data_IF_427270915498
#
_entry.id   IF_427270915498
#
_cell.length_a   1.000
_cell.length_b   1.000
_cell.length_c   1.000
_cell.angle_alpha   90.00
_cell.angle_beta   90.00
_cell.angle_gamma   90.00
#
_symmetry.space_group_name_H-M   'P 1'
#
loop_
_entity.id
_entity.type
_entity.pdbx_description
1 polymer ?
#
# COMPACT_ATOMS: atom_id res chain seq x y z
N UNK A 1 -11.56 -42.63 4.67
CA UNK A 1 -10.52 -41.99 4.70
C UNK A 1 -10.22 -41.83 5.96
N UNK A 2 -8.91 -41.38 6.84
CA UNK A 2 -8.70 -41.12 7.94
C UNK A 2 -9.05 -39.63 8.37
N UNK A 3 -9.09 -38.81 9.34
CA UNK A 3 -9.38 -38.04 9.97
C UNK A 3 -8.18 -36.86 9.45
N UNK A 4 -6.86 -37.38 10.11
CA UNK A 4 -5.76 -36.67 9.63
C UNK A 4 -5.59 -36.41 7.92
N UNK A 5 -5.53 -37.55 7.30
CA UNK A 5 -5.67 -37.11 6.04
C UNK A 5 -6.59 -36.23 5.07
N UNK A 6 -8.04 -36.50 6.25
CA UNK A 6 -8.93 -34.93 5.05
C UNK A 6 -8.56 -33.40 5.65
N UNK A 7 -8.01 -33.63 6.89
CA UNK A 7 -7.15 -32.23 7.57
C UNK A 7 -6.38 -31.98 6.31
N UNK A 8 -5.15 -33.35 6.58
CA UNK A 8 -4.20 -32.46 5.52
C UNK A 8 -4.44 -32.25 3.94
N UNK A 9 -5.61 -32.87 3.26
CA UNK A 9 -6.10 -32.44 1.81
C UNK A 9 -6.38 -30.73 2.14
N UNK A 10 -7.79 -30.84 3.25
CA UNK A 10 -7.85 -29.08 3.57
C UNK A 10 -6.74 -28.18 3.27
N UNK A 11 -5.68 -28.44 4.19
CA UNK A 11 -4.56 -27.32 4.73
C UNK A 11 -3.78 -27.31 2.90
N UNK A 12 -3.80 -28.26 2.49
CA UNK A 12 -3.32 -28.40 0.91
C UNK A 12 -3.88 -27.36 -0.09
N UNK A 13 -5.64 -27.44 0.20
CA UNK A 13 -6.32 -27.10 -0.88
C UNK A 13 -6.34 -25.24 0.11
N UNK A 14 -5.98 -24.71 0.96
CA UNK A 14 -5.90 -23.94 1.74
C UNK A 14 -4.69 -23.09 1.50
N UNK A 15 -3.45 -23.92 1.24
CA UNK A 15 -2.59 -23.37 1.14
C UNK A 15 -2.48 -22.83 -0.30
N UNK A 16 -2.76 -23.36 -1.13
CA UNK A 16 -2.66 -22.89 -2.47
C UNK A 16 -3.67 -22.07 -3.10
N UNK A 17 -5.04 -21.79 -2.37
CA UNK A 17 -6.12 -20.75 -2.79
C UNK A 17 -5.02 -19.41 -2.18
N UNK A 18 -4.93 -19.35 -0.44
CA UNK A 18 -3.84 -18.78 0.26
C UNK A 18 -2.80 -17.63 -0.80
N UNK A 19 -2.21 -19.65 -1.03
CA UNK A 19 -1.12 -18.40 -1.81
C UNK A 19 -1.29 -18.35 -2.84
N UNK A 20 -2.09 -18.49 -4.04
CA UNK A 20 -2.44 -17.77 -4.63
C UNK A 20 -3.11 -16.18 -4.50
N UNK A 21 -3.55 -16.25 -3.32
CA UNK A 21 -4.28 -14.30 -3.38
C UNK A 21 -3.00 -13.65 -2.92
N UNK A 22 -2.15 -14.50 -1.98
CA UNK A 22 -0.76 -13.46 -1.81
C UNK A 22 0.05 -13.14 -2.39
N UNK A 23 -0.01 -14.38 -3.81
CA UNK A 23 0.74 -13.78 -4.80
C UNK A 23 -0.16 -12.64 -6.05
N UNK A 24 -1.23 -12.80 -6.16
CA UNK A 24 -1.98 -12.07 -6.32
C UNK A 24 -2.26 -10.40 -6.30
N UNK A 25 -1.75 -10.70 -4.73
CA UNK A 25 -2.21 -8.81 -4.18
C UNK A 25 -0.58 -8.44 -3.99
N UNK A 26 0.72 -9.24 -4.14
CA UNK A 26 1.89 -9.00 -3.91
C UNK A 26 2.10 -8.28 -5.69
N UNK A 27 1.42 -8.94 -6.81
CA UNK A 27 2.34 -8.42 -8.24
C UNK A 27 0.78 -7.66 -8.64
N UNK A 28 -0.21 -6.97 -7.73
CA UNK A 28 -0.95 -5.92 -8.27
C UNK A 28 -0.81 -5.21 -8.06
N UNK A 29 -0.92 -5.37 -6.53
CA UNK A 29 -1.20 -3.64 -5.35
C UNK A 29 -0.36 -3.61 -4.58
N UNK A 30 0.76 -4.46 -4.10
CA UNK A 30 1.44 -4.48 -2.59
C UNK A 30 3.10 -4.93 -2.82
N UNK A 31 4.07 -4.01 -3.93
CA UNK A 31 5.20 -4.69 -3.89
C UNK A 31 5.54 -5.11 -2.75
N UNK A 32 6.66 -5.64 -2.39
CA UNK A 32 6.94 -6.24 -0.89
C UNK A 32 7.68 -5.38 -0.29
N UNK A 33 8.46 -4.45 -0.85
CA UNK A 33 9.44 -3.02 -0.14
C UNK A 33 8.00 -2.19 0.63
N UNK A 34 6.68 -2.02 -0.02
CA UNK A 34 5.83 -1.66 1.21
C UNK A 34 5.13 -2.35 2.06
N UNK A 35 5.03 -3.04 1.94
CA UNK A 35 4.28 -4.51 2.76
C UNK A 35 4.08 -3.78 4.25
N UNK A 36 5.01 -3.77 5.06
CA UNK A 36 4.84 -2.87 6.77
C UNK A 36 4.24 -1.63 6.54
N UNK A 37 5.06 -0.80 5.93
CA UNK A 37 4.29 0.56 5.64
C UNK A 37 3.03 1.19 5.23
N UNK A 38 2.26 0.01 4.29
CA UNK A 38 0.87 -0.39 3.75
C UNK A 38 0.07 -1.16 4.75
N UNK A 39 0.49 -1.91 5.52
CA UNK A 39 -0.34 -2.52 6.84
C UNK A 39 -0.59 -3.77 6.39
N UNK A 40 -0.67 -4.82 4.93
CA UNK A 40 -1.01 -5.79 4.36
C UNK A 40 -0.51 -6.75 5.53
N UNK A 41 0.50 -7.04 5.50
CA UNK A 41 1.24 -8.17 6.51
C UNK A 41 0.02 -8.27 7.65
N UNK A 42 -0.69 -7.54 8.21
CA UNK A 42 -1.66 -7.54 9.32
C UNK A 42 -2.89 -8.65 8.64
N UNK A 43 -3.70 -8.42 7.85
CA UNK A 43 -4.74 -8.37 6.85
C UNK A 43 -4.10 -9.85 6.39
N UNK A 44 -3.37 -9.93 5.49
CA UNK A 44 -2.49 -11.55 5.27
C UNK A 44 -2.49 -12.22 6.08
N UNK A 45 -1.84 -12.04 7.77
CA UNK A 45 -1.73 -12.71 8.54
C UNK A 45 -2.97 -13.15 8.84
N UNK A 46 -4.28 -12.88 8.98
CA UNK A 46 -5.79 -13.46 9.45
C UNK A 46 -5.91 -13.96 8.62
N UNK A 47 -5.89 -13.60 7.18
CA UNK A 47 -6.68 -14.68 6.28
C UNK A 47 -5.49 -15.96 6.17
N UNK A 48 -4.52 -16.02 6.76
CA UNK A 48 -3.84 -17.24 7.33
C UNK A 48 -3.72 -17.86 7.97
N UNK A 49 -4.06 -17.18 9.14
CA UNK A 49 -4.14 -17.92 10.38
C UNK A 49 -6.21 -18.36 10.26
N UNK A 50 -6.99 -17.94 9.63
CA UNK A 50 -8.46 -18.40 9.52
C UNK A 50 -8.13 -19.61 8.33
N UNK A 51 -7.53 -19.38 7.57
CA UNK A 51 -7.47 -20.64 6.27
C UNK A 51 -7.03 -21.74 6.44
N UNK A 52 -5.13 -21.25 6.95
CA UNK A 52 -4.21 -22.60 7.22
C UNK A 52 -4.65 -22.92 8.15
N UNK A 53 -4.74 -22.68 9.54
CA UNK A 53 -5.00 -23.06 10.90
C UNK A 53 -6.17 -23.53 11.22
N UNK A 54 -7.07 -22.35 11.18
CA UNK A 54 -8.43 -22.92 11.98
C UNK A 54 -9.54 -23.78 10.85
N UNK A 55 -9.06 -24.02 9.45
CA UNK A 55 -9.67 -24.61 8.83
C UNK A 55 -9.25 -26.26 8.72
N UNK A 56 -7.96 -26.20 8.50
CA UNK A 56 -7.61 -27.75 8.59
C UNK A 56 -8.05 -28.53 10.28
N UNK A 57 -8.02 -27.44 11.19
CA UNK A 57 -7.94 -28.18 12.45
C UNK A 57 -9.61 -28.38 13.04
N UNK A 58 -10.61 -27.40 12.48
CA UNK A 58 -11.87 -27.63 12.80
C UNK A 58 -12.20 -29.10 12.00
N UNK A 59 -11.65 -29.54 10.48
CA UNK A 59 -11.97 -30.48 9.88
C UNK A 59 -11.08 -31.50 10.55
N UNK A 60 -9.82 -31.47 10.84
CA UNK A 60 -9.51 -32.59 12.05
C UNK A 60 -10.71 -33.00 13.29
N UNK A 61 -11.63 -31.95 13.96
CA UNK A 61 -12.22 -31.95 15.21
C UNK A 61 -13.46 -32.83 14.13
N UNK A 62 -14.01 -32.20 13.37
CA UNK A 62 -15.39 -32.80 13.10
C UNK A 62 -15.55 -33.63 11.90
N UNK A 63 -14.34 -34.11 11.81
CA UNK A 63 -14.24 -35.24 10.49
C UNK A 63 -14.46 -36.98 11.49
N UNK A 64 -15.30 -37.54 10.66
CA UNK A 64 -15.62 -38.72 11.47
C UNK A 64 -16.47 -39.69 10.39
N UNK A 65 -15.63 -40.80 9.60
CA UNK A 65 -15.69 -41.42 8.65
C UNK A 65 -17.59 -41.79 9.08
N UNK A 66 -18.63 -42.10 8.36
CA UNK A 66 -19.48 -42.84 8.09
C UNK A 66 -20.57 -41.80 8.75
N UNK A 67 -20.28 -40.41 9.52
CA UNK A 67 -21.10 -39.38 10.29
C UNK A 67 -22.07 -38.86 9.08
N UNK A 68 -23.63 -39.48 9.17
CA UNK A 68 -24.12 -38.75 8.53
C UNK A 68 -24.58 -37.53 7.71
N UNK A 69 -24.11 -36.18 9.19
CA UNK A 69 -23.83 -34.89 8.89
C UNK A 69 -22.43 -34.46 8.49
N UNK A 70 -21.35 -35.06 8.22
CA UNK A 70 -20.11 -34.81 7.51
C UNK A 70 -20.17 -33.67 6.56
N UNK A 71 -21.13 -33.84 5.70
CA UNK A 71 -21.02 -33.44 4.37
C UNK A 71 -21.58 -31.76 4.50
N UNK A 72 -22.97 -31.90 5.29
CA UNK A 72 -22.58 -30.42 5.89
C UNK A 72 -21.90 -29.79 6.92
N UNK A 73 -21.05 -30.52 8.13
CA UNK A 73 -20.13 -29.88 8.36
C UNK A 73 -19.22 -29.41 7.85
N UNK A 74 -18.59 -29.95 6.79
CA UNK A 74 -17.52 -29.47 6.12
C UNK A 74 -17.72 -28.24 4.98
N UNK A 75 -19.00 -28.45 4.52
CA UNK A 75 -20.13 -27.09 3.66
C UNK A 75 -19.87 -26.19 4.53
N UNK A 76 -20.35 -26.34 5.84
CA UNK A 76 -20.51 -24.87 6.82
C UNK A 76 -19.15 -23.91 6.82
N UNK A 77 -17.70 -25.50 7.12
CA UNK A 77 -16.62 -24.84 7.56
C UNK A 77 -16.10 -24.15 5.93
N UNK A 78 -16.10 -24.97 5.46
CA UNK A 78 -15.63 -24.33 3.56
C UNK A 78 -16.59 -22.77 3.39
N UNK A 79 -17.75 -22.86 3.81
CA UNK A 79 -18.59 -21.46 3.17
C UNK A 79 -18.09 -20.61 4.38
N UNK A 80 -18.05 -20.72 5.69
CA UNK A 80 -17.26 -19.76 6.82
C UNK A 80 -16.08 -19.24 6.37
N UNK A 81 -14.80 -20.20 5.67
CA UNK A 81 -13.48 -19.57 5.29
C UNK A 81 -13.73 -19.04 3.86
N UNK A 82 -14.75 -19.34 2.91
CA UNK A 82 -14.76 -18.63 1.58
C UNK A 82 -15.32 -16.68 1.89
N UNK A 83 -16.30 -17.10 3.02
CA UNK A 83 -16.96 -15.85 2.97
C UNK A 83 -16.00 -14.64 3.64
N UNK A 84 -14.92 -15.18 4.78
CA UNK A 84 -13.35 -14.71 5.77
C UNK A 84 -12.46 -14.21 4.55
N UNK A 85 -12.79 -14.89 3.40
CA UNK A 85 -11.73 -14.96 2.64
C UNK A 85 -12.04 -13.48 1.04
N UNK A 86 -13.16 -13.94 0.88
CA UNK A 86 -13.92 -12.68 0.06
C UNK A 86 -14.31 -11.24 1.05
N UNK A 87 -14.24 -11.41 2.58
CA UNK A 87 -14.20 -10.17 2.98
C UNK A 87 -13.01 -9.59 3.31
N UNK A 88 -12.04 -10.36 3.21
CA UNK A 88 -10.24 -9.83 2.95
C UNK A 88 -9.93 -9.16 1.86
N UNK A 89 -10.54 -9.86 1.14
CA UNK A 89 -10.43 -9.41 -0.68
C UNK A 89 -11.38 -7.94 -1.12
N UNK A 90 -12.34 -8.07 -0.33
CA UNK A 90 -12.50 -7.03 -1.11
C UNK A 90 -12.49 -5.49 -0.04
N UNK A 91 -11.61 -6.10 1.27
CA UNK A 91 -11.03 -4.63 2.41
C UNK A 91 -9.77 -4.59 1.82
N UNK A 92 -8.93 -5.65 1.34
CA UNK A 92 -7.60 -4.95 0.21
C UNK A 92 -7.86 -4.37 -0.62
N UNK A 93 -8.75 -4.83 -1.43
CA UNK A 93 -9.40 -4.14 -3.05
C UNK A 93 -9.88 -2.24 -2.72
N UNK A 94 -10.84 -2.23 -1.21
CA UNK A 94 -10.96 -1.40 -1.52
C UNK A 94 -9.94 -0.12 -0.19
N UNK A 95 -8.74 -0.71 0.08
CA UNK A 95 -7.67 0.02 0.67
C UNK A 95 -6.61 -0.36 0.48
N UNK A 96 -6.56 -0.43 -1.17
CA UNK A 96 -5.54 -0.59 -2.25
C UNK A 96 -4.72 0.60 -2.07
N UNK A 97 -3.90 0.28 -2.63
CA UNK A 97 -2.69 1.64 -3.08
C UNK A 97 -3.08 2.05 -4.21
N UNK A 98 -3.02 3.61 -4.69
CA UNK A 98 -3.59 3.92 -5.96
C UNK A 98 -2.41 4.89 -6.42
N UNK A 99 -1.60 5.72 -5.79
CA UNK A 99 -0.79 6.55 -6.29
C UNK A 99 -0.02 6.60 -5.19
N UNK A 100 1.21 6.34 -6.11
CA UNK A 100 2.46 7.01 -5.32
C UNK A 100 3.16 8.61 -5.97
N UNK A 101 3.03 9.65 -5.01
CA UNK A 101 2.67 10.72 -5.60
C UNK A 101 4.38 11.65 -4.64
N UNK A 102 4.58 11.82 -5.56
CA UNK A 102 6.12 12.55 -5.92
C UNK A 102 5.72 14.28 -5.68
N UNK A 103 6.09 14.90 -4.50
CA UNK A 103 6.00 16.00 -4.14
C UNK A 103 7.64 17.01 -4.41
N UNK A 104 7.53 17.27 -5.82
CA UNK A 104 9.13 17.39 -5.73
C UNK A 104 9.41 18.82 -5.26
N UNK A 105 8.72 20.25 -4.80
CA UNK A 105 9.45 21.37 -3.69
C UNK A 105 9.54 20.95 -2.40
N UNK A 106 8.89 19.63 -2.11
CA UNK A 106 9.36 19.08 -0.88
C UNK A 106 10.04 18.10 -1.04
N UNK A 107 10.60 17.79 -1.75
CA UNK A 107 11.72 15.93 -1.95
C UNK A 107 11.08 14.89 -1.04
N UNK A 108 9.63 14.58 -1.38
CA UNK A 108 9.28 13.56 -0.60
C UNK A 108 7.83 12.99 -1.34
N UNK A 109 8.01 11.61 -1.16
CA UNK A 109 6.96 10.76 -1.52
C UNK A 109 5.97 10.51 -0.83
N UNK A 110 4.48 10.12 -1.37
CA UNK A 110 3.23 9.64 -0.13
C UNK A 110 2.65 8.56 -0.60
N UNK A 111 2.57 7.67 -0.68
CA UNK A 111 1.80 6.75 -0.62
C UNK A 111 0.25 6.52 -0.64
N UNK A 112 -0.55 6.65 -1.31
CA UNK A 112 -1.80 7.61 -1.59
C UNK A 112 -3.07 5.76 -1.92
N UNK A 113 -3.58 6.26 -0.70
CA UNK A 113 -4.68 5.12 -1.10
C UNK A 113 -5.90 5.22 -1.53
N UNK A 114 -6.80 4.31 -2.18
CA UNK A 114 -8.33 4.55 -2.92
C UNK A 114 -8.85 5.26 -1.73
N UNK A 115 -9.07 5.10 -0.62
CA UNK A 115 -9.70 5.72 0.81
C UNK A 115 -9.28 6.50 0.97
N UNK A 116 -8.57 7.30 0.70
CA UNK A 116 -7.46 8.88 0.95
C UNK A 116 -8.23 9.74 -0.34
N UNK A 117 -9.13 9.39 -1.41
CA UNK A 117 -9.54 10.10 -2.26
C UNK A 117 -11.34 9.76 -2.49
N UNK A 118 -11.81 10.82 -2.23
CA UNK A 118 -13.22 10.94 -1.92
C UNK A 118 -14.05 11.04 -3.41
N UNK A 119 -15.35 11.22 -3.18
CA UNK A 119 -15.63 11.84 -4.49
C UNK A 119 -15.64 12.84 -4.84
N UNK A 120 -15.51 13.93 -3.76
CA UNK A 120 -15.53 15.19 -4.24
C UNK A 120 -14.00 15.10 -4.66
N UNK A 121 -13.06 14.54 -4.19
CA UNK A 121 -11.61 14.55 -4.86
C UNK A 121 -11.27 14.16 -6.37
N UNK A 122 -12.38 13.07 -6.50
CA UNK A 122 -11.96 12.80 -7.74
C UNK A 122 -13.18 13.58 -8.67
N UNK A 123 -14.04 13.85 -7.99
CA UNK A 123 -14.86 15.22 -9.12
C UNK A 123 -14.37 16.16 -9.33
N UNK A 124 -12.82 16.74 -9.00
CA UNK A 124 -12.17 17.94 -8.62
C UNK A 124 -11.70 17.50 -9.62
N UNK A 125 -11.21 16.08 -10.39
CA UNK A 125 -9.80 15.75 -11.25
C UNK A 125 -11.13 15.88 -12.64
N UNK A 126 -12.17 15.98 -12.72
CA UNK A 126 -12.87 15.85 -14.39
C UNK A 126 -12.23 15.97 -15.07
N UNK A 127 -12.02 15.33 -15.82
CA UNK A 127 -11.52 15.73 -17.49
C UNK A 127 -10.30 15.61 -17.38
N UNK A 128 -9.20 14.81 -16.40
CA UNK A 128 -7.93 14.79 -16.12
C UNK A 128 -7.87 12.99 -16.29
N UNK A 129 -6.50 12.43 -16.47
CA UNK A 129 -6.41 11.16 -16.21
C UNK A 129 -6.60 10.70 -15.50
N UNK A 130 -6.97 11.04 -14.06
CA UNK A 130 -6.37 11.07 -12.59
C UNK A 130 -8.32 11.30 -11.96
N UNK A 131 -9.15 11.28 -12.92
CA UNK A 131 -10.68 11.14 -11.98
C UNK A 131 -11.00 10.20 -11.69
N UNK A 132 -10.20 8.92 -12.37
CA UNK A 132 -10.65 7.12 -12.10
C UNK A 132 -9.47 6.59 -11.61
N UNK A 133 -9.99 6.38 -10.60
CA UNK A 133 -9.08 5.43 -9.24
C UNK A 133 -8.17 3.93 -10.50
N UNK A 134 -7.16 3.79 -10.66
CA UNK A 134 -6.09 2.48 -11.53
C UNK A 134 -6.60 1.54 -10.32
N UNK A 135 -6.68 0.57 -11.26
CA UNK A 135 -7.53 -0.97 -10.99
C UNK A 135 -6.03 -1.91 -10.53
N UNK A 136 -5.02 -1.39 -11.24
CA UNK A 136 -3.42 -2.25 -10.96
C UNK A 136 -2.65 -1.16 -10.45
N UNK A 137 -1.82 -1.59 -9.45
CA UNK A 137 -0.59 -0.95 -8.61
C UNK A 137 -0.96 0.25 -8.24
N UNK A 138 0.09 1.03 -7.41
CA UNK A 138 0.57 2.05 -7.32
C UNK A 138 0.94 3.14 -8.83
N UNK A 139 0.28 3.95 -8.94
CA UNK A 139 1.23 4.82 -10.18
C UNK A 139 1.91 5.50 -9.80
N UNK A 140 2.59 5.65 -10.00
CA UNK A 140 3.78 7.03 -9.97
C UNK A 140 3.61 8.54 -10.89
N UNK A 141 3.22 9.51 -9.76
CA UNK A 141 2.56 10.64 -10.40
C UNK A 141 3.44 11.67 -9.42
N UNK A 142 3.53 12.83 -10.44
CA UNK A 142 3.59 14.15 -9.38
C UNK A 142 2.93 15.17 -8.73
N UNK A 143 2.74 15.89 -8.41
CA UNK A 143 1.79 16.47 -7.52
C UNK A 143 2.78 18.40 -7.78
N UNK A 144 1.17 19.00 -8.09
CA UNK A 144 2.58 20.37 -8.51
C UNK A 144 1.67 21.72 -7.92
N UNK A 145 2.01 22.67 -7.03
CA UNK A 145 1.54 23.36 -6.60
C UNK A 145 1.00 24.29 -8.21
N UNK A 146 -0.24 24.82 -8.14
CA UNK A 146 -1.25 25.64 -8.68
C UNK A 146 -0.47 26.91 -9.17
N UNK A 147 0.13 27.47 -10.33
CA UNK A 147 0.65 28.90 -10.24
C UNK A 147 -0.26 30.07 -9.96
N UNK A 148 -1.50 30.14 -9.89
CA UNK A 148 -2.27 30.56 -9.44
C UNK A 148 -2.12 31.32 -8.01
N UNK A 149 -2.18 32.26 -7.35
CA UNK A 149 -1.94 33.02 -6.14
C UNK A 149 -3.54 32.57 -5.10
N UNK A 150 -4.40 32.72 -5.85
CA UNK A 150 -5.73 32.42 -5.25
C UNK A 150 -5.56 31.18 -5.12
N UNK A 151 -5.69 30.15 -5.71
CA UNK A 151 -5.44 28.84 -5.91
C UNK A 151 -4.38 28.60 -5.15
N UNK A 152 -3.19 28.97 -4.40
CA UNK A 152 -2.29 28.32 -3.76
C UNK A 152 -2.68 28.74 -2.19
N UNK A 153 -3.48 29.94 -2.48
CA UNK A 153 -3.73 30.33 -1.04
C UNK A 153 -5.56 29.45 -0.52
N UNK A 154 -5.72 28.90 -1.36
CA UNK A 154 -6.94 28.11 -0.89
C UNK A 154 -6.18 26.41 -1.03
N UNK A 155 -5.26 26.74 -1.30
CA UNK A 155 -4.79 25.04 -0.94
C UNK A 155 -4.10 24.81 0.16
N UNK A 156 -3.95 26.39 1.03
CA UNK A 156 -3.06 26.33 2.56
C UNK A 156 -4.24 25.88 3.40
N UNK A 157 -5.55 26.77 2.65
CA UNK A 157 -6.43 26.34 3.65
C UNK A 157 -6.84 25.26 3.88
N UNK A 158 -7.14 24.63 2.94
CA UNK A 158 -7.39 23.42 2.43
C UNK A 158 -5.96 21.80 3.05
N UNK A 159 -5.50 22.47 3.33
CA UNK A 159 -3.91 21.49 3.92
C UNK A 159 -4.23 21.81 5.20
N UNK A 160 -4.57 22.88 6.01
CA UNK A 160 -4.93 23.16 7.54
C UNK A 160 -6.34 22.38 7.84
N UNK A 161 -7.13 21.94 6.52
CA UNK A 161 -8.49 21.23 7.10
C UNK A 161 -7.82 19.36 7.13
N UNK A 162 -6.59 19.06 6.23
CA UNK A 162 -6.24 18.00 6.88
C UNK A 162 -6.64 16.99 4.83
N UNK A 163 -6.80 18.37 3.98
CA UNK A 163 -7.09 17.77 2.51
C UNK A 163 -5.78 18.06 2.10
N UNK A 164 -4.84 17.57 2.33
CA UNK A 164 -3.14 18.22 2.06
C UNK A 164 -2.90 17.26 0.02
N UNK A 165 -1.81 18.78 -0.04
CA UNK A 165 -2.04 18.33 -1.89
C UNK A 165 -1.66 17.12 -2.59
N UNK A 166 -1.23 15.97 -1.75
CA UNK A 166 -0.99 14.30 -2.26
C UNK A 166 -2.60 14.07 -2.54
N UNK A 167 -3.65 14.02 -1.67
CA UNK A 167 -5.12 14.06 -1.90
C UNK A 167 -6.07 14.65 -2.92
N UNK A 168 -5.50 15.31 -3.66
CA UNK A 168 -6.02 16.24 -4.46
C UNK A 168 -5.83 15.46 -5.80
N UNK A 169 -5.92 15.18 -6.42
CA UNK A 169 -5.64 14.24 -8.17
C UNK A 169 -5.95 15.61 -9.16
N UNK A 170 -6.47 16.17 -8.76
CA UNK A 170 -6.60 17.60 -10.19
C UNK A 170 -5.21 18.51 -9.88
N UNK A 171 -4.44 18.30 -9.32
CA UNK A 171 -3.16 18.73 -9.22
C UNK A 171 -2.32 17.96 -9.18
N UNK A 172 -2.40 16.59 -9.71
CA UNK A 172 -1.68 15.12 -10.09
C UNK A 172 -0.80 15.41 -11.46
N UNK A 173 0.17 15.43 -11.80
CA UNK A 173 0.39 15.21 -13.27
C UNK A 173 1.78 14.11 -13.49
N UNK A 174 2.16 14.04 -14.85
CA UNK A 174 3.19 12.77 -14.86
C UNK A 174 4.43 13.11 -13.84
N UNK A 175 4.97 12.36 -13.44
CA UNK A 175 6.05 12.37 -12.16
C UNK A 175 7.17 12.86 -13.05
N UNK A 176 7.61 12.98 -14.10
CA UNK A 176 8.99 13.83 -15.08
C UNK A 176 8.62 14.72 -15.07
N UNK A 177 7.42 15.70 -14.58
CA UNK A 177 7.21 17.23 -14.68
C UNK A 177 7.53 17.63 -13.51
N UNK A 178 8.02 16.90 -12.27
CA UNK A 178 8.48 17.65 -10.80
C UNK A 178 9.47 16.58 -10.35
N UNK A 179 10.29 15.92 -11.43
CA UNK A 179 10.96 14.99 -11.75
C UNK A 179 12.58 15.96 -11.14
N UNK A 180 12.87 16.85 -11.68
CA UNK A 180 13.77 17.64 -11.99
C UNK A 180 13.99 19.02 -10.56
N UNK A 181 13.16 19.21 -10.09
CA UNK A 181 12.68 19.69 -8.94
C UNK A 181 12.89 18.65 -7.29
N UNK A 182 12.53 17.49 -7.58
CA UNK A 182 12.39 16.58 -6.37
C UNK A 182 14.30 16.13 -6.34
N UNK A 183 14.99 16.24 -7.74
CA UNK A 183 16.20 16.14 -7.67
C UNK A 183 17.14 17.18 -6.99
N UNK A 184 16.88 18.33 -7.41
CA UNK A 184 17.69 19.63 -6.84
C UNK A 184 17.23 19.81 -5.08
N UNK A 185 16.07 19.32 -4.88
CA UNK A 185 15.46 19.28 -3.53
C UNK A 185 16.60 18.67 -2.79
N UNK A 186 16.34 17.43 -3.13
CA UNK A 186 17.14 15.81 -2.36
C UNK A 186 18.74 16.55 -2.75
N UNK A 187 19.27 16.93 -3.76
CA UNK A 187 21.00 17.53 -3.73
C UNK A 187 21.05 18.26 -2.60
N UNK A 188 20.04 19.59 -2.29
CA UNK A 188 20.77 20.46 -1.58
C UNK A 188 20.18 20.04 0.07
N UNK A 189 19.91 18.92 -0.02
CA UNK A 189 19.79 18.19 1.77
C UNK A 189 20.93 17.71 2.15
N UNK A 190 21.37 16.82 0.94
CA UNK A 190 22.56 15.73 0.98
C UNK A 190 23.58 16.50 1.22
N UNK A 191 24.18 17.99 0.21
CA UNK A 191 25.02 19.05 0.18
C UNK A 191 25.16 19.23 1.47
N UNK A 192 24.47 19.26 2.59
CA UNK A 192 24.08 19.64 3.79
C UNK A 192 24.71 18.30 5.04
N UNK A 193 24.67 17.04 4.45
CA UNK A 193 25.27 16.01 5.33
C UNK A 193 26.97 15.87 4.97
N UNK A 194 27.67 15.98 5.65
CA UNK A 194 29.63 15.84 5.21
C UNK A 194 29.82 14.56 4.85
N UNK A 195 28.84 13.42 5.07
CA UNK A 195 28.73 12.52 5.24
C UNK A 195 28.40 11.42 3.82
N UNK A 196 27.43 12.28 3.60
CA UNK A 196 26.32 11.37 2.28
C UNK A 196 27.45 10.86 0.88
N UNK A 197 26.85 9.67 0.48
CA UNK A 197 27.36 9.63 -0.92
C UNK A 197 26.30 10.46 -1.65
N UNK A 198 27.40 11.12 -3.02
CA UNK A 198 26.03 11.26 -3.89
C UNK A 198 25.62 10.91 -5.02
N UNK A 199 26.10 9.41 -4.75
CA UNK A 199 25.24 8.72 -6.21
C UNK A 199 24.06 8.94 -5.78
N UNK A 200 23.34 8.35 -4.78
CA UNK A 200 21.62 7.96 -4.70
C UNK A 200 21.42 8.46 -3.70
N UNK A 201 20.30 9.38 -3.84
CA UNK A 201 19.53 10.10 -2.66
C UNK A 201 18.58 9.58 -2.12
N UNK A 202 18.26 9.33 -0.91
CA UNK A 202 16.85 9.06 -0.49
C UNK A 202 16.10 10.02 0.24
N UNK A 203 14.77 9.82 -0.72
CA UNK A 203 13.90 10.64 -0.59
C UNK A 203 12.99 9.93 0.44
N UNK A 204 12.44 10.94 1.05
CA UNK A 204 11.24 10.43 2.44
C UNK A 204 9.79 9.41 1.81
N UNK A 205 9.58 8.53 2.50
CA UNK A 205 8.52 7.73 1.53
C UNK A 205 7.21 7.44 2.49
N UNK A 206 6.37 8.34 2.68
CA UNK A 206 5.66 8.05 3.95
C UNK A 206 3.53 7.47 3.65
N UNK A 207 4.02 6.65 4.30
CA UNK A 207 2.21 6.00 4.24
C UNK A 207 1.40 6.42 5.31
N UNK A 208 0.31 6.45 5.91
CA UNK A 208 -0.27 6.36 7.13
C UNK A 208 -0.09 5.77 7.98
N UNK A 209 0.41 4.05 8.04
CA UNK A 209 0.88 3.70 8.98
C UNK A 209 2.69 3.08 8.77
N UNK A 210 3.17 4.10 8.62
CA UNK A 210 4.80 4.01 8.32
C UNK A 210 5.21 4.88 7.37
N UNK A 211 6.87 4.87 7.40
CA UNK A 211 7.48 5.49 6.33
C UNK A 211 8.74 4.18 5.85
N UNK A 212 9.20 4.79 4.75
CA UNK A 212 10.23 3.85 3.85
C UNK A 212 11.34 5.29 3.29
N UNK A 213 12.03 4.62 2.96
CA UNK A 213 13.34 5.51 2.09
C UNK A 213 12.41 5.14 0.22
N UNK A 214 12.54 6.17 -0.74
CA UNK A 214 12.27 6.10 -1.70
C UNK A 214 13.97 6.72 -2.66
N UNK A 215 14.63 5.75 -3.34
CA UNK A 215 15.93 5.74 -3.87
C UNK A 215 15.60 6.57 -5.19
N UNK A 216 16.61 7.28 -4.85
CA UNK A 216 16.03 8.32 -5.68
C UNK A 216 17.32 9.07 -6.71
N UNK A 217 17.33 9.20 -8.05
CA UNK A 217 19.10 9.40 -8.54
C UNK A 217 19.00 11.17 -8.40
N UNK A 218 19.61 11.00 -7.66
CA UNK A 218 20.21 12.63 -7.24
C UNK A 218 20.30 13.62 -8.48
N UNK A 219 20.95 13.07 -9.36
CA UNK A 219 21.18 14.12 -10.75
C UNK A 219 19.74 14.46 -11.29
N UNK A 220 19.24 13.43 -12.18
CA UNK A 220 17.97 13.46 -12.89
C UNK A 220 16.29 13.81 -11.99
N UNK A 221 16.69 13.07 -10.92
CA UNK A 221 15.40 13.05 -10.02
C UNK A 221 14.51 11.92 -9.88
N UNK A 222 15.18 10.92 -10.95
CA UNK A 222 14.69 9.32 -11.29
C UNK A 222 14.33 8.78 -10.37
N UNK A 223 13.27 7.82 -10.03
CA UNK A 223 13.11 6.92 -9.08
C UNK A 223 13.67 5.51 -9.34
N UNK A 224 14.31 4.87 -8.58
CA UNK A 224 15.07 3.56 -8.88
C UNK A 224 14.38 2.71 -8.18
N UNK A 225 13.82 3.03 -6.96
CA UNK A 225 12.89 2.16 -6.02
C UNK A 225 12.61 2.41 -4.76
N UNK A 226 11.31 1.95 -3.99
CA UNK A 226 11.73 1.88 -2.36
C UNK A 226 12.58 1.38 -1.54
N UNK A 227 13.41 1.63 -0.78
CA UNK A 227 14.11 1.05 0.41
C UNK A 227 13.35 0.97 1.39
N UNK A 228 13.47 -0.62 1.73
CA UNK A 228 13.00 -1.49 2.61
C UNK A 228 13.90 -0.55 3.98
N UNK A 229 13.03 0.32 4.62
CA UNK A 229 13.75 0.56 5.91
C UNK A 229 13.84 -0.52 6.90
N UNK A 230 15.20 -0.91 7.21
CA UNK A 230 15.45 -1.57 8.40
C UNK A 230 15.22 -0.67 9.84
N UNK A 231 14.56 -0.30 11.13
CA UNK A 231 13.88 -0.21 12.34
C UNK A 231 14.64 0.70 12.30
N UNK A 232 15.74 1.40 11.64
CA UNK A 232 16.47 1.98 12.74
C UNK A 232 17.23 3.75 12.08
N UNK A 233 16.15 4.55 11.00
CA UNK A 233 16.35 5.70 11.03
C UNK A 233 14.89 6.56 11.41
N UNK A 234 15.14 6.71 12.91
CA UNK A 234 14.72 8.13 13.47
C UNK A 234 13.31 9.03 13.18
N UNK A 235 12.94 9.16 14.30
CA UNK A 235 11.97 9.79 14.72
C UNK A 235 12.91 11.19 14.59
N UNK A 236 12.64 11.96 13.51
CA UNK A 236 13.42 13.26 13.10
C UNK A 236 12.78 14.07 14.74
N UNK A 237 12.23 14.06 15.22
CA UNK A 237 11.41 14.89 16.61
C UNK A 237 11.69 14.75 17.89
N UNK A 238 13.32 14.17 17.86
CA UNK A 238 13.65 13.84 19.29
C UNK A 238 15.24 14.80 19.15
N UNK A 239 15.45 15.47 18.76
CA UNK A 239 16.28 16.61 18.59
C UNK A 239 15.91 18.11 19.07
N UNK A 240 14.96 17.99 19.71
CA UNK A 240 14.89 19.94 20.68
C UNK A 240 14.67 19.67 22.06
N UNK A 241 14.92 19.26 23.22
CA UNK A 241 14.88 19.88 24.07
C UNK A 241 16.13 20.44 24.87
#
# INVERSE_FOLDING_TARGET
>A
MSRWKASAIHLLISAIVVGSVVLAVTLIWYPPAIWRMAGVVELLGIVIAVDLVLGPLLTLIVFRAGKPSLRFDLTVIALLQAAALAYALHTIWVSRPVYVVGIGNVGRFHLVYATDLDDNALDSAKGTPYEVLPAFGPKLVGAKLPMDQALRQNLLWQEMAGNELQFQPRYFVPYDQVQHEMGTVLRSRQARDEHADLSDCIAPYVSRRGSAGMQVDCQSGAVVGPIATTATQADPEKGNK
#
